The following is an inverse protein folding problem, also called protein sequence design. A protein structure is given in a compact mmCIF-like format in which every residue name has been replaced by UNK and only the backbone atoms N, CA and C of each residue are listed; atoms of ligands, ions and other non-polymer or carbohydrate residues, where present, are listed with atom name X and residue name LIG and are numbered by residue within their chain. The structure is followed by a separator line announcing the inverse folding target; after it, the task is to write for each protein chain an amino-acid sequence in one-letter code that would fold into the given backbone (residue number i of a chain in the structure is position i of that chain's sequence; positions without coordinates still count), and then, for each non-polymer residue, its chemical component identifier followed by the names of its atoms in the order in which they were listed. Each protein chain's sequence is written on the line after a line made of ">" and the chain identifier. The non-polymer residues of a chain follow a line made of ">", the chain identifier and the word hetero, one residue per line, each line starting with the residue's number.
data_IF_657897624847
#
_entry.id   IF_657897624847
#
_cell.length_a   1.000
_cell.length_b   1.000
_cell.length_c   1.000
_cell.angle_alpha   90.00
_cell.angle_beta   90.00
_cell.angle_gamma   90.00
#
_symmetry.space_group_name_H-M   'P 1'
#
loop_
_entity.id
_entity.type
_entity.pdbx_description
1 polymer ?
#
# COMPACT_ATOMS: atom_id res chain seq x y z
N UNK A 1 -4.63 -12.82 10.55
CA UNK A 1 -2.88 -12.39 10.85
C UNK A 1 -2.30 -11.78 9.52
N UNK A 2 -2.46 -10.40 9.00
CA UNK A 2 -1.65 -10.11 8.32
C UNK A 2 -1.34 -8.40 8.92
N UNK A 3 -2.30 -8.25 9.77
CA UNK A 3 -2.16 -6.53 10.76
C UNK A 3 -0.64 -6.52 11.24
N UNK A 4 -0.39 -7.71 12.26
CA UNK A 4 0.40 -7.88 12.87
C UNK A 4 2.24 -7.71 11.86
N UNK A 5 2.08 -7.89 10.89
CA UNK A 5 3.25 -7.62 10.01
C UNK A 5 2.98 -6.50 9.47
N UNK A 6 2.44 -5.90 9.43
CA UNK A 6 1.87 -4.44 8.63
C UNK A 6 2.46 -3.19 9.71
N UNK A 7 2.57 -3.66 10.88
CA UNK A 7 3.16 -2.82 12.26
C UNK A 7 4.47 -3.22 12.45
N UNK A 8 4.87 -4.65 12.08
CA UNK A 8 6.57 -4.72 12.23
C UNK A 8 7.53 -4.51 10.40
N UNK A 9 6.63 -3.37 9.77
CA UNK A 9 8.03 -2.22 9.42
C UNK A 9 8.50 -1.50 9.63
N UNK A 10 8.87 -1.14 11.27
CA UNK A 10 9.36 -0.05 12.04
C UNK A 10 11.09 -0.27 11.29
N UNK A 11 11.82 -1.48 10.75
CA UNK A 11 13.31 -1.70 10.97
C UNK A 11 13.42 -1.47 9.49
N UNK A 12 12.98 -1.47 8.51
CA UNK A 12 12.98 -0.96 6.90
C UNK A 12 12.89 0.52 6.36
N UNK A 13 12.26 1.12 7.06
CA UNK A 13 11.83 2.78 6.80
C UNK A 13 12.09 3.63 7.99
N UNK A 14 12.98 3.34 8.73
CA UNK A 14 13.40 4.33 10.22
C UNK A 14 14.25 5.66 9.58
N UNK A 15 13.99 6.20 8.58
CA UNK A 15 14.54 7.27 8.05
C UNK A 15 13.46 8.34 8.46
N UNK A 16 14.02 9.70 8.60
CA UNK A 16 13.47 10.59 9.19
C UNK A 16 12.89 11.16 8.22
N UNK A 17 12.69 10.75 6.60
CA UNK A 17 12.61 11.01 5.44
C UNK A 17 11.25 10.48 4.99
N UNK A 18 10.19 10.89 4.60
CA UNK A 18 8.76 10.11 4.06
C UNK A 18 9.24 9.49 3.47
N UNK A 19 8.84 7.93 2.82
CA UNK A 19 8.74 7.13 2.09
C UNK A 19 7.74 7.27 1.15
N UNK A 20 7.87 7.27 0.15
CA UNK A 20 7.20 6.59 -0.85
C UNK A 20 6.95 5.56 -1.89
N UNK A 21 6.31 4.22 -1.41
CA UNK A 21 6.58 2.90 -2.21
C UNK A 21 5.19 2.50 -3.07
N UNK A 22 5.51 1.59 -4.10
CA UNK A 22 4.11 1.06 -4.40
C UNK A 22 3.65 -0.39 -3.72
N UNK A 23 2.51 -0.27 -3.50
CA UNK A 23 2.32 -1.67 -2.65
C UNK A 23 1.73 -2.85 -3.47
N UNK A 24 1.93 -3.82 -3.65
CA UNK A 24 1.07 -4.79 -4.52
C UNK A 24 -0.25 -4.85 -4.96
N UNK A 25 -1.05 -3.37 -4.16
CA UNK A 25 -2.42 -3.22 -4.43
C UNK A 25 -2.78 -2.77 -5.82
N UNK A 26 -3.65 -3.28 -6.87
CA UNK A 26 -3.92 -2.78 -8.41
C UNK A 26 -5.45 -2.93 -8.58
N UNK A 27 -5.82 -1.63 -9.16
CA UNK A 27 -7.49 -1.80 -9.71
C UNK A 27 -7.73 -2.36 -11.18
N UNK A 28 -8.00 -3.29 -11.26
CA UNK A 28 -8.58 -3.86 -12.50
C UNK A 28 -10.15 -4.16 -12.40
N UNK A 29 -10.77 -3.58 -14.00
CA UNK A 29 -11.77 -3.73 -13.86
C UNK A 29 -12.66 -3.26 -12.32
N UNK A 30 -12.36 -1.90 -12.03
CA UNK A 30 -13.60 -1.23 -10.74
C UNK A 30 -12.97 -2.06 -9.44
N UNK A 31 -12.51 -3.58 -9.82
CA UNK A 31 -12.16 -4.27 -8.82
C UNK A 31 -10.73 -3.35 -7.83
N UNK A 32 -10.64 -3.49 -6.75
CA UNK A 32 -9.22 -3.29 -6.19
C UNK A 32 -8.74 -4.98 -5.54
N UNK A 33 -7.53 -5.42 -6.05
CA UNK A 33 -6.71 -6.88 -6.07
C UNK A 33 -5.76 -6.64 -5.90
N UNK A 34 -5.01 -7.46 -4.61
CA UNK A 34 -3.61 -7.95 -4.37
C UNK A 34 -3.03 -8.40 -5.68
N UNK A 35 -1.53 -8.01 -6.07
CA UNK A 35 -1.14 -8.69 -7.34
C UNK A 35 -0.26 -10.20 -6.65
N UNK A 36 -0.84 -10.35 -5.71
CA UNK A 36 0.06 -12.04 -5.15
C UNK A 36 -1.60 -12.73 -5.18
N UNK A 37 -2.77 -12.30 -5.05
CA UNK A 37 -3.52 -13.31 -5.28
C UNK A 37 -4.61 -13.06 -4.17
N UNK A 38 -4.05 -12.55 -3.09
CA UNK A 38 -4.43 -12.46 -1.52
C UNK A 38 -5.28 -11.62 -1.80
N UNK A 39 -6.87 -12.31 -0.95
CA UNK A 39 -8.31 -11.61 -0.39
C UNK A 39 -7.94 -9.93 -0.08
N UNK A 40 -8.25 -9.28 -0.77
CA UNK A 40 -8.54 -7.88 0.13
C UNK A 40 -9.48 -7.87 1.17
N UNK A 41 -9.04 -8.05 2.68
CA UNK A 41 -9.83 -7.59 3.46
C UNK A 41 -10.40 -5.78 3.79
N UNK A 42 -11.54 -5.75 3.10
CA UNK A 42 -11.83 -4.77 2.77
C UNK A 42 -12.76 -3.80 4.30
N UNK A 43 -12.70 -4.82 5.43
CA UNK A 43 -13.20 -4.12 7.06
C UNK A 43 -11.65 -3.49 6.80
N UNK A 44 -10.22 -4.22 6.77
CA UNK A 44 -9.18 -3.50 7.70
C UNK A 44 -8.55 -2.27 6.72
N UNK A 45 -9.17 -2.57 5.44
CA UNK A 45 -9.48 -1.81 4.85
C UNK A 45 -10.36 -0.54 4.66
N UNK A 46 -10.38 0.02 6.02
CA UNK A 46 -11.55 1.03 5.98
C UNK A 46 -11.94 1.93 4.97
N UNK A 47 -12.88 2.03 4.12
CA UNK A 47 -13.45 3.22 3.19
C UNK A 47 -12.35 4.73 3.70
N UNK A 48 -11.87 4.77 4.58
CA UNK A 48 -10.54 5.91 5.27
C UNK A 48 -9.22 5.81 4.39
N UNK A 49 -8.76 4.75 3.92
CA UNK A 49 -7.63 4.23 3.41
C UNK A 49 -7.81 4.25 1.75
N UNK A 50 -8.43 3.44 1.42
CA UNK A 50 -9.46 3.61 0.01
C UNK A 50 -10.23 4.84 -0.43
N UNK A 51 -9.63 5.99 0.06
CA UNK A 51 -10.81 7.23 -0.40
C UNK A 51 -10.22 7.74 -1.80
N UNK A 52 -10.74 8.97 -2.05
CA UNK A 52 -10.80 9.99 -3.51
C UNK A 52 -9.45 9.50 -3.56
N UNK A 53 -8.34 9.91 -3.06
CA UNK A 53 -7.17 9.47 -3.43
C UNK A 53 -6.32 8.25 -3.84
N UNK A 54 -6.94 7.19 -3.74
CA UNK A 54 -6.37 5.79 -4.28
C UNK A 54 -7.46 5.56 -5.88
N UNK A 55 -8.37 6.39 -5.74
CA UNK A 55 -9.34 6.56 -7.46
C UNK A 55 -8.62 7.26 -8.31
N UNK A 56 -7.65 8.20 -7.63
CA UNK A 56 -6.81 8.70 -8.73
C UNK A 56 -5.95 8.45 -9.97
N UNK A 57 -6.05 6.60 -9.38
CA UNK A 57 -5.27 5.84 -10.53
C UNK A 57 -5.54 4.41 -10.53
N UNK A 58 -4.63 3.81 -10.91
CA UNK A 58 -4.80 1.81 -10.87
C UNK A 58 -3.97 1.62 -10.40
N UNK A 59 -2.92 1.82 -10.17
CA UNK A 59 -1.74 1.57 -8.70
C UNK A 59 -1.86 2.48 -7.34
N UNK A 60 -1.85 1.69 -6.35
CA UNK A 60 -1.80 2.00 -5.45
C UNK A 60 -0.11 2.14 -4.46
N UNK A 61 0.56 3.32 -4.48
CA UNK A 61 1.57 3.75 -2.98
C UNK A 61 1.12 4.11 -2.23
N UNK A 62 2.02 3.41 -1.21
CA UNK A 62 2.27 3.94 0.79
C UNK A 62 3.15 5.38 0.48
N UNK A 63 2.84 6.33 1.06
CA UNK A 63 3.36 7.12 1.53
C UNK A 63 3.58 7.30 3.23
N UNK A 64 4.86 7.43 4.12
CA UNK A 64 4.93 7.55 5.64
C UNK A 64 5.11 9.04 5.48
N UNK A 65 4.12 9.18 7.26
CA UNK A 65 4.86 10.91 7.50
C UNK A 65 5.52 10.62 8.43
N UNK A 66 6.44 11.34 8.74
CA UNK A 66 7.88 11.49 10.13
C UNK A 66 6.70 10.90 11.54
N UNK A 67 5.58 11.06 11.48
CA UNK A 67 4.70 10.60 12.74
C UNK A 67 4.74 9.36 12.38
N UNK A 68 5.28 8.61 11.46
CA UNK A 68 4.65 7.17 11.26
C UNK A 68 3.54 6.75 11.01
N UNK A 69 2.77 7.63 10.32
CA UNK A 69 1.26 7.77 9.89
C UNK A 69 1.49 7.48 8.32
N UNK A 70 0.81 6.15 7.75
CA UNK A 70 0.90 5.41 6.48
C UNK A 70 -0.47 5.93 6.15
N UNK A 71 -0.34 6.52 4.37
CA UNK A 71 -1.83 6.89 3.51
C UNK A 71 -1.19 6.11 2.19
N UNK A 72 -2.62 6.03 2.03
CA UNK A 72 -2.22 5.09 0.25
C UNK A 72 -2.89 6.53 -0.51
N UNK A 73 -2.66 6.11 -1.65
CA UNK A 73 -2.42 7.07 -2.91
C UNK A 73 -2.40 6.50 -4.18
N UNK A 74 -3.50 6.39 -4.86
CA UNK A 74 -3.59 5.99 -6.22
C UNK A 74 -3.12 6.99 -7.46
N UNK A 75 -2.18 6.43 -8.37
CA UNK A 75 -1.39 6.95 -9.20
C UNK A 75 -1.29 5.94 -10.80
N UNK A 76 -1.11 6.30 -11.57
CA UNK A 76 -0.65 5.80 -12.77
C UNK A 76 0.42 5.07 -12.77
N UNK A 77 -0.05 3.51 -13.40
CA UNK A 77 1.14 2.49 -13.35
C UNK A 77 2.77 2.83 -13.56
N UNK A 78 2.57 3.89 -14.66
CA UNK A 78 3.87 3.97 -15.42
C UNK A 78 4.62 4.98 -14.80
N UNK A 79 4.75 5.78 -13.63
CA UNK A 79 5.47 6.64 -12.76
C UNK A 79 6.43 5.74 -12.00
N UNK A 80 7.42 6.41 -11.65
CA UNK A 80 8.72 5.42 -10.99
C UNK A 80 8.46 6.03 -9.61
N UNK A 81 8.37 5.06 -8.74
CA UNK A 81 8.14 5.11 -7.66
C UNK A 81 9.18 3.77 -6.92
N UNK A 82 10.05 3.88 -5.82
CA UNK A 82 10.68 2.91 -4.81
C UNK A 82 9.07 1.59 -5.13
N UNK A 83 9.52 0.15 -4.38
CA UNK A 83 8.01 -0.58 -4.36
C UNK A 83 8.97 -1.66 -2.93
N UNK A 84 7.76 -2.04 -1.96
CA UNK A 84 7.75 -2.85 -1.21
C UNK A 84 7.73 -4.49 -2.07
N UNK A 85 8.59 -4.92 -1.68
CA UNK A 85 8.01 -6.66 -1.66
C UNK A 85 7.76 -7.83 -0.84
N UNK A 86 6.43 -8.30 -0.74
CA UNK A 86 6.10 -9.19 0.26
C UNK A 86 7.00 -11.05 -0.15
N UNK A 87 7.89 -11.38 0.45
CA UNK A 87 8.27 -12.76 -0.10
C UNK A 87 6.48 -14.00 0.92
N UNK A 88 6.43 -14.41 -0.19
CA UNK A 88 5.55 -15.50 0.82
C UNK A 88 5.96 -16.97 1.58
N UNK A 89 5.73 -16.62 2.64
CA UNK A 89 6.42 -17.66 3.76
C UNK A 89 5.65 -18.73 3.39
N UNK A 90 6.64 -19.46 3.18
CA UNK A 90 6.70 -21.40 3.15
C UNK A 90 5.74 -21.48 4.15
#
# INVERSE_FOLDING_TARGET
>A
MIFSEFLAFPGLLQDKEPVSAWIGLRRRFKTWKWTDGTWLDTSEFTPKYLTKWAKSGNCVYMKTKPSGMKRLFGESCTKRHRFVCRKKGC
#
